data_IF_889135095177
#
_entry.id   IF_889135095177
#
_cell.length_a   1.000
_cell.length_b   1.000
_cell.length_c   1.000
_cell.angle_alpha   90.00
_cell.angle_beta   90.00
_cell.angle_gamma   90.00
#
_symmetry.space_group_name_H-M   'P 1'
#
loop_
_entity.id
_entity.type
_entity.pdbx_description
1 polymer ?
#
# COMPACT_ATOMS: atom_id res chain seq x y z
N UNK A 1 17.87 -2.05 4.72
CA UNK A 1 17.10 -3.31 5.41
C UNK A 1 15.73 -3.24 4.56
N UNK A 2 15.51 -4.93 4.31
CA UNK A 2 14.51 -4.67 3.71
C UNK A 2 13.15 -5.30 4.73
N UNK A 3 11.65 -4.78 4.42
CA UNK A 3 10.78 -5.24 5.08
C UNK A 3 9.94 -6.17 4.31
N UNK A 4 9.32 -6.89 4.84
CA UNK A 4 8.59 -7.78 4.43
C UNK A 4 7.01 -6.96 3.82
N UNK A 5 6.45 -7.55 2.64
CA UNK A 5 5.80 -6.65 2.43
C UNK A 5 4.38 -7.77 1.60
N UNK A 6 3.71 -7.30 2.19
CA UNK A 6 1.99 -8.35 2.56
C UNK A 6 1.23 -8.00 1.35
N UNK A 7 0.79 -8.47 0.07
CA UNK A 7 -0.17 -7.93 -1.14
C UNK A 7 -1.59 -8.80 -1.00
N UNK A 8 -2.63 -7.74 -0.19
CA UNK A 8 -3.78 -8.51 0.18
C UNK A 8 -4.16 -9.12 -0.87
N UNK A 9 -5.57 -9.87 -1.18
CA UNK A 9 -6.35 -10.38 -1.78
C UNK A 9 -7.13 -8.95 -2.51
N UNK A 10 -7.76 -8.06 -1.85
CA UNK A 10 -7.99 -6.91 -2.83
C UNK A 10 -7.17 -5.76 -3.71
N UNK A 11 -5.71 -6.22 -2.83
CA UNK A 11 -4.73 -5.42 -4.03
C UNK A 11 -4.19 -6.72 -5.24
N UNK A 12 -4.16 -7.88 -4.71
CA UNK A 12 -4.34 -8.61 -6.01
C UNK A 12 -5.21 -9.17 -6.82
N UNK A 13 -6.23 -8.47 -6.38
CA UNK A 13 -7.88 -8.51 -7.32
C UNK A 13 -7.59 -7.73 -8.13
N UNK A 14 -7.42 -6.32 -7.71
CA UNK A 14 -6.84 -5.26 -8.76
C UNK A 14 -5.75 -5.19 -9.57
N UNK A 15 -4.80 -5.38 -8.56
CA UNK A 15 -3.32 -5.16 -9.37
C UNK A 15 -3.05 -6.13 -10.75
N UNK A 16 -3.78 -7.54 -10.85
CA UNK A 16 -3.60 -8.16 -11.88
C UNK A 16 -4.71 -7.92 -13.18
N UNK A 17 -5.54 -6.98 -12.78
CA UNK A 17 -6.52 -6.07 -13.80
C UNK A 17 -5.61 -5.10 -14.44
N UNK A 18 -4.76 -4.51 -14.10
CA UNK A 18 -3.97 -3.30 -14.53
C UNK A 18 -2.49 -3.21 -14.59
N UNK A 19 -1.51 -4.25 -14.02
CA UNK A 19 -0.45 -4.72 -14.39
C UNK A 19 0.10 -6.20 -14.55
N UNK A 20 1.05 -5.80 -14.93
CA UNK A 20 2.20 -7.45 -15.21
C UNK A 20 2.65 -7.90 -14.42
N UNK A 21 2.89 -9.23 -14.03
CA UNK A 21 3.63 -9.69 -12.98
C UNK A 21 5.18 -9.10 -13.18
N UNK A 22 5.76 -8.69 -13.82
CA UNK A 22 6.83 -8.16 -13.68
C UNK A 22 6.93 -6.40 -13.23
N UNK A 23 5.43 -5.95 -13.04
CA UNK A 23 5.38 -4.55 -12.62
C UNK A 23 5.20 -4.79 -11.16
N UNK A 24 4.23 -5.61 -10.99
CA UNK A 24 3.92 -6.32 -9.07
C UNK A 24 5.33 -6.51 -8.66
N UNK A 25 5.53 -7.35 -9.40
CA UNK A 25 7.29 -7.39 -8.65
C UNK A 25 8.09 -6.43 -8.10
N UNK A 26 8.03 -5.41 -9.02
CA UNK A 26 8.57 -3.75 -9.44
C UNK A 26 8.29 -3.10 -7.77
N UNK A 27 6.49 -3.56 -7.67
CA UNK A 27 6.15 -2.88 -6.69
C UNK A 27 6.25 -3.06 -5.32
N UNK A 28 6.29 -4.57 -5.31
CA UNK A 28 6.78 -5.15 -3.91
C UNK A 28 8.16 -4.66 -3.96
N UNK A 29 9.42 -4.95 -4.69
CA UNK A 29 10.77 -4.19 -4.52
C UNK A 29 10.90 -2.84 -3.77
N UNK A 30 10.26 -1.92 -4.40
CA UNK A 30 9.78 -0.99 -4.39
C UNK A 30 9.85 -0.41 -3.03
N UNK A 31 8.26 -1.41 -2.39
CA UNK A 31 7.94 -0.90 -1.30
C UNK A 31 9.14 -1.24 0.07
N UNK A 32 9.13 -2.47 -0.10
CA UNK A 32 10.01 -3.23 0.88
C UNK A 32 11.22 -2.93 0.69
N UNK A 33 12.36 -2.12 -0.25
CA UNK A 33 13.54 -1.39 -0.19
C UNK A 33 13.49 -0.04 0.46
N UNK A 34 12.20 0.84 0.15
CA UNK A 34 11.83 2.21 1.07
C UNK A 34 10.39 1.88 1.59
N UNK A 35 9.93 1.53 2.68
CA UNK A 35 8.50 1.57 2.87
C UNK A 35 8.12 2.82 3.11
N UNK A 36 8.66 3.95 3.58
CA UNK A 36 8.74 4.99 3.71
C UNK A 36 8.37 6.11 2.61
N UNK A 37 8.34 5.62 1.49
CA UNK A 37 8.55 6.22 -0.08
C UNK A 37 7.51 7.00 -0.26
N UNK A 38 6.15 6.11 0.26
CA UNK A 38 4.94 6.64 0.11
C UNK A 38 4.56 8.10 0.66
N UNK A 39 3.75 8.96 0.49
CA UNK A 39 3.19 10.26 0.93
C UNK A 39 1.89 9.43 2.44
N UNK A 40 2.46 9.74 2.86
CA UNK A 40 1.43 9.68 4.54
C UNK A 40 0.02 10.27 4.13
N UNK A 41 -0.96 9.71 4.16
CA UNK A 41 -2.69 10.27 3.90
C UNK A 41 -2.97 10.40 5.13
N UNK A 42 -3.37 11.86 4.82
CA UNK A 42 -3.32 12.71 6.29
C UNK A 42 -4.79 12.00 7.11
N UNK A 43 -4.88 12.10 8.32
CA UNK A 43 -6.19 11.06 8.72
C UNK A 43 -6.14 9.52 8.92
N UNK A 44 -5.19 9.59 8.84
CA UNK A 44 -4.80 7.81 8.89
C UNK A 44 -3.75 7.73 9.45
N UNK A 45 -3.63 6.11 9.97
CA UNK A 45 -2.84 5.45 10.65
C UNK A 45 -1.78 4.69 10.42
N UNK A 46 -1.36 5.16 9.21
CA UNK A 46 -0.13 4.57 8.51
C UNK A 46 -0.21 4.46 6.93
N UNK A 47 -1.38 4.68 6.49
CA UNK A 47 -1.69 5.12 5.16
C UNK A 47 -0.81 5.61 4.52
N UNK A 48 -0.36 4.97 3.11
CA UNK A 48 0.71 5.60 2.80
C UNK A 48 0.11 5.33 0.92
N UNK A 49 0.36 6.54 0.29
CA UNK A 49 0.37 6.86 -1.02
C UNK A 49 1.22 6.93 -1.81
N UNK A 50 2.06 5.61 -3.09
CA UNK A 50 3.18 5.57 -3.79
C UNK A 50 2.99 5.94 -5.05
N UNK A 51 3.56 6.73 -5.95
CA UNK A 51 3.63 6.47 -7.01
C UNK A 51 4.13 5.42 -7.80
N UNK A 52 3.79 4.85 -8.53
CA UNK A 52 3.82 3.62 -9.67
C UNK A 52 4.21 3.79 -11.02
N UNK A 53 5.31 3.49 -11.62
CA UNK A 53 5.11 3.26 -13.49
C UNK A 53 4.10 2.05 -13.76
N UNK A 54 3.50 2.50 -14.51
CA UNK A 54 2.61 1.43 -15.40
C UNK A 54 2.43 1.37 -16.68
N UNK A 55 3.21 0.62 -17.61
CA UNK A 55 3.23 0.78 -18.86
C UNK A 55 1.98 0.51 -19.03
N UNK A 56 2.04 1.18 -20.77
CA UNK A 56 0.91 0.82 -21.65
C UNK A 56 -0.25 2.08 -21.25
N UNK A 57 0.01 2.25 -20.27
CA UNK A 57 -1.20 3.50 -19.86
C UNK A 57 -1.07 5.27 -19.65
N UNK A 58 -0.61 5.11 -20.80
CA UNK A 58 -0.42 6.32 -21.59
C UNK A 58 0.94 6.88 -20.60
N UNK A 59 1.51 8.43 -20.84
CA UNK A 59 2.82 8.75 -20.65
C UNK A 59 3.19 9.41 -19.06
N UNK A 60 1.64 9.90 -18.51
CA UNK A 60 1.67 10.43 -17.48
C UNK A 60 1.08 9.72 -16.38
N UNK A 61 0.50 8.91 -16.77
CA UNK A 61 -0.76 7.86 -15.95
C UNK A 61 0.33 6.90 -14.85
N UNK A 62 0.85 6.23 -15.11
CA UNK A 62 1.51 5.44 -13.96
C UNK A 62 0.18 5.29 -13.31
N UNK A 63 0.18 4.85 -11.67
CA UNK A 63 -0.71 4.74 -10.69
C UNK A 63 -0.29 4.85 -9.54
N UNK A 64 -1.17 4.04 -8.99
CA UNK A 64 -0.89 4.91 -7.47
C UNK A 64 -1.22 3.44 -6.42
N UNK A 65 -0.29 2.94 -5.35
CA UNK A 65 -0.29 1.69 -4.35
C UNK A 65 -0.50 2.65 -3.36
N UNK A 66 -1.96 1.84 -2.74
CA UNK A 66 -2.10 2.46 -1.52
C UNK A 66 -1.62 1.06 -0.45
N UNK A 67 -1.15 1.55 0.76
CA UNK A 67 -0.10 0.65 1.42
C UNK A 67 -0.32 1.09 2.83
N UNK A 68 -0.01 0.16 3.90
CA UNK A 68 -0.19 0.25 5.12
C UNK A 68 1.23 0.13 5.95
N UNK A 69 1.66 1.41 6.63
CA UNK A 69 3.88 0.93 6.91
C UNK A 69 3.64 1.68 8.13
N UNK A 70 3.80 1.38 9.66
CA UNK A 70 3.87 1.44 10.82
C UNK A 70 5.15 2.47 11.29
N UNK A 71 6.29 1.32 11.31
CA UNK A 71 7.49 1.48 11.54
C UNK A 71 8.39 0.08 11.28
N UNK A 72 9.29 0.37 11.64
CA UNK A 72 10.52 -0.81 11.73
C UNK A 72 9.97 -1.72 12.73
N UNK A 73 10.01 -3.48 12.23
CA UNK A 73 9.69 -4.41 12.87
C UNK A 73 7.98 -4.74 12.21
N UNK A 74 7.48 -3.89 11.66
CA UNK A 74 6.32 -4.29 10.73
C UNK A 74 6.28 -4.48 9.30
N UNK A 75 5.37 -5.24 8.96
CA UNK A 75 5.69 -5.44 7.77
C UNK A 75 4.46 -4.12 7.00
N UNK A 76 4.65 -4.05 5.46
CA UNK A 76 4.44 -3.16 4.33
C UNK A 76 3.27 -3.93 4.32
N UNK A 77 1.79 -3.27 4.00
CA UNK A 77 0.65 -3.99 3.49
C UNK A 77 -0.21 -3.63 2.55
N UNK A 78 0.03 -4.24 1.15
CA UNK A 78 -0.77 -3.70 0.48
C UNK A 78 -1.99 -3.97 0.43
N UNK A 79 -2.84 -2.77 -0.10
CA UNK A 79 -4.20 -2.54 0.34
C UNK A 79 -4.94 -2.44 -1.17
N UNK A 80 -4.30 -1.30 -2.00
CA UNK A 80 -5.24 -1.37 -2.71
C UNK A 80 -4.23 -0.85 -4.06
N UNK A 81 -4.54 -0.56 -5.41
CA UNK A 81 -4.13 0.25 -6.34
C UNK A 81 -5.20 0.49 -7.46
N UNK A 82 -4.36 1.62 -8.11
CA UNK A 82 -5.28 2.37 -9.02
C UNK A 82 -4.87 2.57 -10.01
N UNK A 83 -5.28 2.98 -11.40
CA UNK A 83 -4.41 3.88 -12.73
C UNK A 83 -5.09 5.23 -12.66
N UNK A 84 -3.74 5.82 -12.44
CA UNK A 84 -3.85 7.69 -12.37
C UNK A 84 -5.42 7.97 -13.66
N UNK A 85 -5.37 7.55 -14.47
CA UNK A 85 -6.53 7.53 -15.21
C UNK A 85 -7.62 7.20 -15.02
N UNK A 86 -7.98 6.42 -14.28
CA UNK A 86 -9.18 5.68 -13.74
C UNK A 86 -9.84 6.67 -12.40
N UNK A 87 -9.02 7.36 -11.63
CA UNK A 87 -9.34 8.07 -10.95
C UNK A 87 -8.07 9.07 -10.25
N UNK A 88 -8.15 10.22 -10.01
CA UNK A 88 -6.88 11.32 -9.59
C UNK A 88 -6.68 10.66 -8.30
N UNK A 89 -8.01 9.90 -7.87
CA UNK A 89 -7.23 10.34 -5.92
C UNK A 89 -8.55 8.96 -5.36
N UNK A 90 -8.77 8.13 -4.71
CA UNK A 90 -9.27 7.52 -3.54
C UNK A 90 -10.79 7.84 -3.32
N UNK A 91 -12.02 7.25 -3.96
CA UNK A 91 -13.70 7.78 -3.74
C UNK A 91 -13.42 7.42 -2.51
N UNK A 92 -14.37 8.24 -1.53
CA UNK A 92 -14.40 8.46 -0.42
C UNK A 92 -14.84 7.13 0.52
N UNK A 93 -15.77 6.53 -0.48
CA UNK A 93 -16.28 5.31 0.48
C UNK A 93 -15.17 4.27 0.72
N UNK A 94 -13.91 4.36 -0.12
CA UNK A 94 -13.21 3.59 -0.19
C UNK A 94 -11.88 3.94 0.42
N UNK A 95 -11.80 5.14 0.43
CA UNK A 95 -10.88 5.57 1.86
C UNK A 95 -11.02 5.31 2.75
N UNK A 96 -12.59 5.28 3.21
CA UNK A 96 -12.66 5.12 4.59
C UNK A 96 -12.12 3.42 4.95
N UNK A 97 -12.51 3.05 4.25
CA UNK A 97 -12.54 1.27 4.50
C UNK A 97 -11.09 1.21 4.62
N UNK A 98 -10.43 1.29 3.57
CA UNK A 98 -8.87 1.54 3.73
C UNK A 98 -8.65 2.63 5.33
N UNK A 99 -8.90 3.36 5.76
CA UNK A 99 -8.58 4.10 6.98
C UNK A 99 -8.73 3.02 8.13
N UNK A 100 -10.78 2.36 7.75
CA UNK A 100 -10.80 1.64 8.85
C UNK A 100 -10.02 0.19 9.24
N UNK A 101 -9.25 -0.14 8.18
CA UNK A 101 -8.38 -1.59 7.73
C UNK A 101 -6.76 -0.98 8.45
N UNK A 102 -6.20 0.30 7.67
CA UNK A 102 -5.03 0.73 8.70
C UNK A 102 -5.42 1.12 10.29
N UNK A 103 -6.74 1.22 11.26
CA UNK A 103 -6.33 1.25 12.58
C UNK A 103 -6.42 0.34 12.89
N UNK A 104 -7.36 -0.49 12.76
CA UNK A 104 -6.87 -2.37 12.17
C UNK A 104 -5.89 -2.77 12.92
N UNK A 105 -4.93 -2.67 11.48
CA UNK A 105 -3.61 -3.41 12.22
C UNK A 105 -3.14 -2.77 12.71
N UNK A 106 -3.13 -1.46 13.12
CA UNK A 106 -2.11 -0.18 13.91
C UNK A 106 -2.71 -0.94 15.05
N UNK A 107 -4.03 -1.63 16.23
CA UNK A 107 -4.02 -2.09 17.11
C UNK A 107 -3.12 -3.19 17.21
N UNK A 108 -3.71 -4.08 16.07
CA UNK A 108 -3.56 -5.58 15.91
C UNK A 108 -1.89 -5.89 16.47
N UNK A 109 -1.30 -5.00 15.63
CA UNK A 109 0.14 -4.88 15.33
C UNK A 109 1.25 -4.30 16.60
N UNK A 110 0.33 -3.50 17.41
CA UNK A 110 0.81 -3.13 18.62
C UNK A 110 0.76 -3.85 20.35
N UNK A 111 -0.55 -4.54 19.93
CA UNK A 111 -0.93 -5.33 21.00
C UNK A 111 0.08 -6.41 21.02
N UNK A 112 0.64 -6.98 19.95
CA UNK A 112 1.49 -8.12 19.82
C UNK A 112 2.77 -7.61 20.04
N UNK A 113 3.42 -6.55 19.14
CA UNK A 113 4.62 -5.77 19.80
C UNK A 113 4.32 -5.73 21.13
N UNK A 114 3.23 -5.40 22.02
CA UNK A 114 3.68 -5.34 23.49
C UNK A 114 3.68 -6.69 24.61
N UNK A 115 3.03 -7.29 23.87
CA UNK A 115 3.33 -8.76 24.27
C UNK A 115 4.16 -9.26 24.15
N UNK A 116 5.49 -9.29 22.98
CA UNK A 116 6.59 -10.15 23.39
C UNK A 116 7.77 -8.42 23.78
N UNK A 117 7.62 -7.53 24.08
CA UNK A 117 8.71 -7.04 24.99
C UNK A 117 8.94 -7.61 26.09
N UNK A 118 9.88 -7.48 26.83
CA UNK A 118 10.13 -7.81 27.96
C UNK A 118 11.01 -7.05 28.61
#
# INVERSE_FOLDING_TARGET
MLVSAVETDSYLSKARKIMSEAEMETVVSMISGSPMAGDVIQGTSGLRKLRIPLQGRGKRGGGRVVYWYYNEGYPAILLWVFAKNEASDLPPSQKKQLVSASELFTRQFRSVNEKIQF
#
